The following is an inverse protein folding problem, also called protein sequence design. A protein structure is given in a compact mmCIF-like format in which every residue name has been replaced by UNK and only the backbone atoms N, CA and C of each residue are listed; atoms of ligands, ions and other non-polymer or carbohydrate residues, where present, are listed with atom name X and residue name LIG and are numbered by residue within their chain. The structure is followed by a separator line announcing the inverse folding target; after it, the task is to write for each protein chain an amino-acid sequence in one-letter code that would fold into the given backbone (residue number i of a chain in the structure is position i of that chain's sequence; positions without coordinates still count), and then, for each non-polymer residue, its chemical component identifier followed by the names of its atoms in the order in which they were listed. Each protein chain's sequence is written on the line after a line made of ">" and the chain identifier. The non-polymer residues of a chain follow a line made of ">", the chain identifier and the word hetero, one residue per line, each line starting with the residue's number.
data_IF_888215762390
#
_entry.id   IF_888215762390
#
_cell.length_a   1.000
_cell.length_b   1.000
_cell.length_c   1.000
_cell.angle_alpha   90.00
_cell.angle_beta   90.00
_cell.angle_gamma   90.00
#
_symmetry.space_group_name_H-M   'P 1'
#
loop_
_entity.id
_entity.type
_entity.pdbx_description
1 polymer ?
#
# COMPACT_ATOMS: atom_id res chain seq x y z
N UNK A 1 4.70 3.41 -11.68
CA UNK A 1 6.70 3.13 -10.63
C UNK A 1 6.68 1.65 -9.91
N UNK A 2 7.55 1.34 -10.24
CA UNK A 2 7.79 -0.07 -9.80
C UNK A 2 9.39 -0.40 -9.17
N UNK A 3 9.27 0.19 -7.70
CA UNK A 3 10.91 0.20 -7.45
C UNK A 3 11.31 -0.10 -6.10
N UNK A 4 12.30 -0.62 -5.69
CA UNK A 4 12.59 -0.75 -4.20
C UNK A 4 12.75 0.67 -3.63
N UNK A 5 12.46 0.85 -2.58
CA UNK A 5 12.75 2.33 -1.63
C UNK A 5 13.12 2.03 -0.58
N UNK A 6 13.78 3.15 0.08
CA UNK A 6 14.29 2.92 1.84
C UNK A 6 12.69 2.98 2.60
N UNK A 7 13.07 3.42 4.04
CA UNK A 7 11.54 3.67 4.84
C UNK A 7 11.26 5.49 4.62
N UNK A 8 12.50 5.61 4.43
CA UNK A 8 12.76 7.47 4.69
C UNK A 8 12.06 7.68 3.07
N UNK A 9 12.77 6.85 2.37
CA UNK A 9 12.07 7.87 0.61
C UNK A 9 10.42 7.58 0.50
N UNK A 10 9.98 6.57 1.46
CA UNK A 10 8.56 6.21 1.36
C UNK A 10 7.96 7.65 1.87
N UNK A 11 8.47 7.81 3.25
CA UNK A 11 7.87 8.62 3.99
C UNK A 11 7.72 9.97 3.15
N UNK A 12 8.92 10.54 2.57
CA UNK A 12 9.01 11.60 1.85
C UNK A 12 8.39 11.62 0.44
N UNK A 13 7.73 9.86 0.24
CA UNK A 13 7.12 10.21 -0.87
C UNK A 13 5.41 10.98 -0.41
N UNK A 14 5.07 9.91 0.40
CA UNK A 14 3.79 10.58 1.15
C UNK A 14 3.84 11.69 1.53
N UNK A 15 4.88 12.12 2.23
CA UNK A 15 4.57 13.83 2.36
C UNK A 15 4.91 14.72 1.63
N UNK A 16 5.35 14.64 0.38
CA UNK A 16 5.10 15.41 -0.93
C UNK A 16 4.21 15.30 -1.38
N UNK A 17 3.23 14.19 -1.33
CA UNK A 17 2.21 14.03 -2.29
C UNK A 17 1.08 15.19 -2.66
N UNK A 18 0.51 15.66 -3.11
CA UNK A 18 -0.53 16.51 -3.24
C UNK A 18 -1.87 15.84 -3.19
N UNK A 19 -1.87 14.90 -3.74
CA UNK A 19 -2.79 13.48 -3.07
C UNK A 19 -3.65 13.07 -2.13
N UNK A 20 -4.52 12.78 -1.75
CA UNK A 20 -4.85 11.41 -0.84
C UNK A 20 -3.91 10.93 -1.05
N UNK A 21 -3.30 9.80 -0.47
CA UNK A 21 -2.70 8.62 -0.55
C UNK A 21 -3.29 7.48 -0.06
N UNK A 22 -3.29 6.79 -0.56
CA UNK A 22 -4.19 4.70 -0.27
C UNK A 22 -2.78 4.19 -0.13
N UNK A 23 -2.50 3.57 1.22
CA UNK A 23 -1.39 2.50 1.01
C UNK A 23 -1.88 1.16 1.02
N UNK A 24 -1.36 0.39 -0.03
CA UNK A 24 -2.30 -0.91 -0.49
C UNK A 24 -0.91 -1.82 0.64
N UNK A 25 -0.61 -2.49 1.81
CA UNK A 25 0.45 -3.07 2.33
C UNK A 25 -0.28 -4.80 2.03
N UNK A 26 0.60 -5.25 1.35
CA UNK A 26 0.64 -6.24 0.58
C UNK A 26 1.91 -7.67 0.47
N UNK A 27 1.57 -8.89 0.03
CA UNK A 27 2.54 -9.43 -0.37
C UNK A 27 2.10 -11.05 -1.82
N UNK A 28 3.39 -10.92 -2.09
CA UNK A 28 3.09 -12.00 -3.56
C UNK A 28 2.08 -13.62 -2.81
N UNK A 29 2.47 -13.65 -2.05
CA UNK A 29 2.24 -15.06 -1.37
C UNK A 29 0.84 -14.93 -0.62
N UNK A 30 0.40 -13.84 -0.46
CA UNK A 30 -0.45 -13.09 0.22
C UNK A 30 -2.29 -13.09 -0.32
N UNK A 31 -2.79 -14.39 -0.76
CA UNK A 31 -3.92 -14.98 -0.99
C UNK A 31 -5.13 -13.65 -0.66
N UNK A 32 -5.47 -13.40 0.40
CA UNK A 32 -6.47 -12.66 0.87
C UNK A 32 -5.79 -10.98 -0.10
N UNK A 33 -4.80 -10.75 -0.17
CA UNK A 33 -4.33 -9.15 -0.35
C UNK A 33 -4.24 -9.16 -2.15
N UNK A 34 -4.30 -10.35 -2.56
CA UNK A 34 -4.76 -10.86 -4.10
C UNK A 34 -5.51 -10.47 -4.36
N UNK A 35 -6.88 -11.24 -3.71
CA UNK A 35 -8.01 -11.10 -3.22
C UNK A 35 -8.49 -9.77 -3.40
N UNK A 36 -8.25 -8.67 -3.20
CA UNK A 36 -8.64 -7.21 -3.26
C UNK A 36 -8.11 -6.84 -4.68
N UNK A 37 -7.49 -7.03 -5.06
CA UNK A 37 -6.66 -6.47 -6.12
C UNK A 37 -7.85 -5.75 -6.96
N UNK A 38 -9.21 -6.51 -7.15
CA UNK A 38 -10.01 -6.42 -8.06
C UNK A 38 -10.48 -4.61 -7.82
N UNK A 39 -11.09 -4.68 -6.54
CA UNK A 39 -10.85 -3.62 -5.60
C UNK A 39 -10.94 -2.75 -5.63
N UNK A 40 -9.13 -2.37 -5.54
CA UNK A 40 -8.46 -1.80 -6.07
C UNK A 40 -8.61 -1.03 -6.85
N UNK A 41 -8.40 -1.73 -7.99
CA UNK A 41 -8.66 -1.76 -9.70
C UNK A 41 -9.88 -0.61 -9.97
N UNK A 42 -10.99 -0.84 -8.98
CA UNK A 42 -12.38 -0.01 -9.15
C UNK A 42 -12.18 1.62 -8.59
N UNK A 43 -11.51 1.53 -7.63
CA UNK A 43 -11.18 2.33 -6.56
C UNK A 43 -9.96 3.46 -7.79
N UNK A 44 -9.26 2.98 -8.45
CA UNK A 44 -8.21 3.71 -9.07
C UNK A 44 -9.05 4.10 -10.24
N UNK A 45 -9.76 2.96 -10.89
CA UNK A 45 -10.43 3.83 -12.09
C UNK A 45 -11.52 4.62 -11.79
N UNK A 46 -12.19 5.10 -10.69
CA UNK A 46 -13.19 5.93 -9.72
C UNK A 46 -12.80 7.10 -9.46
N UNK A 47 -11.43 7.00 -8.60
CA UNK A 47 -10.94 8.18 -8.17
C UNK A 47 -9.36 8.33 -8.18
N UNK A 48 -9.16 7.72 -9.08
CA UNK A 48 -7.66 8.12 -9.52
C UNK A 48 -6.58 9.27 -9.88
N UNK A 49 -7.96 10.46 -10.03
CA UNK A 49 -7.25 11.78 -10.36
C UNK A 49 -7.49 12.59 -9.27
N UNK A 50 -8.07 12.15 -8.00
CA UNK A 50 -7.79 12.65 -6.27
C UNK A 50 -7.05 11.93 -5.40
N UNK A 51 -6.77 10.02 -6.43
CA UNK A 51 -6.43 9.73 -5.01
C UNK A 51 -4.46 8.72 -5.77
N UNK A 52 -4.13 8.85 -5.00
CA UNK A 52 -2.73 8.42 -4.96
C UNK A 52 -2.61 6.83 -4.63
N UNK A 53 -2.24 5.56 -5.13
CA UNK A 53 -2.61 4.78 -4.95
C UNK A 53 -1.33 4.67 -4.80
N UNK A 54 -0.68 3.37 -3.25
CA UNK A 54 0.89 3.01 -3.91
C UNK A 54 0.47 1.89 -2.90
N UNK A 55 1.05 0.85 -3.68
CA UNK A 55 1.25 -1.15 -2.80
C UNK A 55 2.78 -0.90 -2.42
N UNK A 56 2.50 -1.54 -1.29
CA UNK A 56 3.89 -1.47 -0.61
C UNK A 56 3.86 -2.92 -0.18
N UNK A 57 5.07 -3.71 -0.82
CA UNK A 57 5.06 -5.32 -0.78
C UNK A 57 6.10 -5.67 0.96
N UNK A 58 5.43 -6.19 1.51
CA UNK A 58 6.30 -7.17 2.52
C UNK A 58 6.62 -8.40 2.61
N UNK A 59 6.85 -8.91 1.03
CA UNK A 59 7.75 -9.61 0.46
C UNK A 59 9.46 -9.63 0.91
N UNK A 60 10.00 -10.89 0.85
CA UNK A 60 11.39 -10.86 1.33
C UNK A 60 11.75 -11.37 0.45
N UNK A 61 11.28 -11.81 -0.85
CA UNK A 61 12.12 -12.27 -2.42
C UNK A 61 11.36 -11.08 -3.18
N UNK A 62 12.49 -10.51 -3.44
CA UNK A 62 12.26 -9.29 -4.56
C UNK A 62 11.78 -9.78 -6.01
N UNK A 63 12.34 -10.94 -6.38
CA UNK A 63 11.86 -11.27 -7.48
C UNK A 63 10.88 -11.87 -7.68
N UNK A 64 9.86 -12.62 -6.47
CA UNK A 64 8.49 -12.77 -6.32
C UNK A 64 7.73 -11.72 -6.40
N UNK A 65 7.90 -10.74 -5.67
CA UNK A 65 7.35 -9.38 -5.64
C UNK A 65 7.46 -9.13 -7.43
N UNK A 66 8.34 -8.74 -7.61
CA UNK A 66 8.24 -8.47 -9.64
C UNK A 66 7.57 -9.71 -10.00
N UNK A 67 7.54 -10.54 -10.30
CA UNK A 67 6.75 -11.61 -10.99
C UNK A 67 5.11 -11.78 -10.52
N UNK A 68 4.62 -11.14 -9.36
CA UNK A 68 3.53 -11.32 -9.00
C UNK A 68 2.93 -9.79 -9.50
N UNK A 69 4.03 -9.05 -9.34
CA UNK A 69 3.53 -7.15 -10.19
C UNK A 69 3.25 -7.62 -11.82
N UNK A 70 4.04 -8.32 -12.62
CA UNK A 70 3.82 -8.52 -13.88
C UNK A 70 2.68 -9.46 -13.84
N UNK A 71 2.68 -10.51 -13.11
CA UNK A 71 1.32 -11.75 -13.31
C UNK A 71 0.24 -10.54 -13.10
N UNK A 72 -0.33 -9.84 -12.05
CA UNK A 72 -0.97 -9.65 -12.16
C UNK A 72 -1.89 -7.98 -12.65
N UNK A 73 -0.60 -7.75 -13.42
CA UNK A 73 -0.74 -6.25 -14.26
C UNK A 73 -0.71 -5.27 -13.44
N UNK A 74 -0.10 -4.82 -12.60
CA UNK A 74 -0.26 -3.85 -11.15
C UNK A 74 0.59 -2.65 -11.25
N UNK A 75 0.51 -2.47 -12.88
CA UNK A 75 1.51 -1.58 -13.58
C UNK A 75 0.97 0.29 -13.23
N UNK A 76 -0.47 0.58 -12.98
CA UNK A 76 -1.47 1.27 -12.92
C UNK A 76 -1.23 2.48 -12.12
N UNK A 77 -0.67 2.04 -11.05
CA UNK A 77 -0.44 2.58 -9.85
C UNK A 77 0.91 2.21 -9.49
N UNK A 78 1.51 2.94 -8.36
CA UNK A 78 3.27 2.69 -7.61
C UNK A 78 2.89 1.22 -7.14
N UNK A 79 4.05 0.62 -7.86
CA UNK A 79 4.28 -0.63 -6.53
C UNK A 79 5.79 0.08 -6.12
N UNK A 80 6.13 -0.59 -4.65
CA UNK A 80 7.36 -0.14 -4.32
C UNK A 80 7.73 -1.43 -2.99
N UNK A 81 8.87 -1.65 -2.93
CA UNK A 81 9.21 -2.58 -1.89
C UNK A 81 9.95 -1.92 -0.91
N UNK A 82 10.23 -1.80 0.44
CA UNK A 82 10.86 -1.22 1.52
C UNK A 82 11.86 -2.38 1.36
N UNK A 83 13.34 -1.49 1.35
CA UNK A 83 14.65 -2.27 1.85
C UNK A 83 14.63 -2.61 3.18
N UNK A 84 15.10 -4.10 3.30
CA UNK A 84 15.20 -4.94 4.64
C UNK A 84 16.98 -5.22 4.57
N UNK A 85 17.12 -5.19 5.96
CA UNK A 85 18.46 -6.11 5.70
C UNK A 85 18.26 -7.25 5.60
N UNK A 86 19.90 -7.93 5.00
CA UNK A 86 19.80 -8.97 4.92
C UNK A 86 19.30 -9.83 5.87
N UNK A 87 19.86 -10.19 7.06
CA UNK A 87 19.46 -10.64 8.41
C UNK A 87 18.21 -10.35 8.96
N UNK A 88 17.27 -9.41 8.47
CA UNK A 88 15.65 -9.23 8.77
C UNK A 88 14.50 -10.39 8.63
N UNK A 89 13.98 -10.75 9.56
CA UNK A 89 13.06 -11.75 9.52
C UNK A 89 12.36 -11.53 9.04
N UNK A 90 10.72 -12.20 9.07
CA UNK A 90 9.79 -11.99 8.50
C UNK A 90 8.72 -11.34 9.11
N UNK A 91 9.37 -10.97 10.41
CA UNK A 91 8.36 -9.65 11.48
C UNK A 91 9.46 -8.11 11.56
N UNK A 92 10.50 -8.45 10.23
CA UNK A 92 10.72 -6.93 10.33
C UNK A 92 10.22 -5.65 10.05
N UNK A 93 9.16 -6.03 9.11
CA UNK A 93 8.46 -4.93 9.21
C UNK A 93 7.31 -4.49 10.35
N UNK A 94 6.94 -5.44 11.39
CA UNK A 94 6.00 -4.66 12.57
C UNK A 94 7.05 -4.31 13.70
N UNK A 95 8.21 -4.83 14.13
CA UNK A 95 8.95 -4.79 14.85
C UNK A 95 10.28 -3.42 14.33
N UNK A 96 10.34 -3.33 13.08
CA UNK A 96 11.25 -2.48 13.33
C UNK A 96 11.43 -1.46 11.67
N UNK A 97 10.79 -1.03 11.53
CA UNK A 97 10.49 -0.59 10.30
C UNK A 97 9.86 0.56 10.61
N UNK A 98 10.31 1.74 10.20
CA UNK A 98 9.74 3.12 10.73
C UNK A 98 8.23 3.06 9.99
N UNK A 99 8.12 1.71 9.23
CA UNK A 99 6.35 1.89 8.91
C UNK A 99 5.21 1.40 9.53
N UNK A 100 5.70 0.21 10.37
CA UNK A 100 5.37 -0.20 11.17
C UNK A 100 5.34 0.69 12.48
N UNK A 101 6.01 1.27 12.86
CA UNK A 101 5.74 1.99 13.84
C UNK A 101 5.23 3.19 13.59
N UNK A 102 5.44 3.68 12.48
CA UNK A 102 4.25 5.32 12.21
C UNK A 102 3.11 4.53 11.59
N UNK A 103 2.71 3.74 11.04
CA UNK A 103 0.81 3.15 10.58
C UNK A 103 0.96 2.02 11.28
N UNK A 104 1.56 1.11 11.90
CA UNK A 104 1.28 -0.21 13.20
C UNK A 104 0.95 -1.44 12.34
N UNK A 105 1.22 -1.52 11.12
CA UNK A 105 1.17 -2.57 10.29
C UNK A 105 1.37 -3.75 11.06
N UNK A 106 0.68 -4.83 11.46
CA UNK A 106 0.97 -5.65 11.99
C UNK A 106 0.55 -7.14 11.26
N UNK A 107 -0.55 -6.71 10.11
CA UNK A 107 -0.82 -7.87 9.51
C UNK A 107 -1.69 -7.47 7.93
N UNK A 108 -1.37 -8.65 7.45
CA UNK A 108 -1.77 -8.04 5.90
C UNK A 108 -3.18 -8.93 5.37
N UNK A 109 -3.79 -8.27 4.46
CA UNK A 109 -4.00 -6.89 3.86
C UNK A 109 -4.46 -6.13 4.75
N UNK A 110 -3.47 -4.76 4.79
CA UNK A 110 -3.62 -3.70 5.49
C UNK A 110 -3.62 -2.94 4.61
N UNK A 111 -4.84 -1.46 4.84
CA UNK A 111 -5.06 -0.53 3.63
C UNK A 111 -5.01 0.94 4.84
N UNK A 112 -4.29 1.90 3.95
CA UNK A 112 -4.66 3.01 5.29
C UNK A 112 -4.11 3.92 3.84
N UNK A 113 -5.58 4.71 4.89
CA UNK A 113 -5.76 6.50 4.14
C UNK A 113 -5.00 7.86 4.46
N UNK A 114 -4.35 8.38 3.94
CA UNK A 114 -3.59 9.14 4.44
C UNK A 114 -3.59 10.69 3.11
N UNK A 115 -4.39 11.65 4.07
CA UNK A 115 -5.13 12.89 3.73
C UNK A 115 -3.89 13.82 3.32
N UNK A 116 -3.65 15.16 2.82
CA UNK A 116 -2.44 15.91 1.52
C UNK A 116 -2.10 16.55 3.11
N UNK A 117 -2.75 16.74 4.46
CA UNK A 117 -1.72 17.42 5.92
C UNK A 117 -0.82 16.10 6.27
N UNK A 118 -1.23 14.91 5.76
CA UNK A 118 -0.53 13.93 6.54
C UNK A 118 -1.10 12.90 7.64
N UNK A 119 -2.24 12.99 8.04
CA UNK A 119 -2.90 12.46 8.43
C UNK A 119 -3.45 11.90 8.47
N UNK A 120 -3.14 10.36 9.29
CA UNK A 120 -4.02 8.66 8.90
C UNK A 120 -6.11 8.96 9.27
N UNK A 121 -6.61 8.88 7.86
CA UNK A 121 -8.42 9.15 8.13
C UNK A 121 -8.80 7.82 8.05
N UNK A 122 -8.16 6.82 7.74
CA UNK A 122 -8.91 5.26 7.92
C UNK A 122 -7.82 4.33 8.18
N UNK A 123 -8.29 3.27 8.11
CA UNK A 123 -7.48 1.77 8.45
C UNK A 123 -8.30 0.71 8.22
N UNK A 124 -8.00 -0.17 7.30
CA UNK A 124 -9.04 -1.50 7.09
C UNK A 124 -8.21 -2.31 6.82
N UNK A 125 -8.61 -3.38 6.90
CA UNK A 125 -8.39 -4.80 6.52
C UNK A 125 -8.90 -5.78 5.36
N UNK A 126 -10.08 -5.14 4.89
CA UNK A 126 -10.53 -5.22 3.69
C UNK A 126 -11.61 -4.45 3.19
N UNK A 127 -11.69 -4.12 1.82
CA UNK A 127 -12.10 -3.59 0.68
C UNK A 127 -13.89 -3.99 0.95
N UNK A 128 -14.66 -3.93 1.55
CA UNK A 128 -16.23 -4.40 1.74
C UNK A 128 -16.45 -3.31 0.84
N UNK A 129 -17.88 -3.44 0.48
CA UNK A 129 -18.76 -2.21 0.01
C UNK A 129 -18.78 -1.03 1.30
N UNK A 130 -19.06 -1.22 1.96
CA UNK A 130 -19.21 0.04 2.74
C UNK A 130 -18.26 0.42 2.98
N UNK A 131 -16.53 0.39 3.23
CA UNK A 131 -15.68 0.57 3.36
C UNK A 131 -14.96 1.45 1.73
N UNK A 132 -15.77 0.76 0.93
CA UNK A 132 -15.53 1.45 -0.71
C UNK A 132 -15.76 2.89 -0.39
N UNK A 133 -17.60 2.96 -0.29
CA UNK A 133 -18.50 4.08 -0.07
C UNK A 133 -17.93 4.97 0.40
N UNK A 134 -17.18 4.46 1.66
CA UNK A 134 -16.41 5.69 2.82
C UNK A 134 -15.40 6.13 2.80
N UNK A 135 -14.36 5.39 1.46
CA UNK A 135 -13.15 6.18 0.43
C UNK A 135 -13.98 6.77 -0.27
N UNK A 136 -14.31 6.51 -1.22
CA UNK A 136 -15.27 7.33 -2.30
C UNK A 136 -15.59 8.69 -1.85
N UNK A 137 -16.48 8.63 -0.58
CA UNK A 137 -17.02 9.99 0.26
C UNK A 137 -15.90 11.21 0.53
N UNK A 138 -14.59 10.60 0.89
CA UNK A 138 -13.66 11.47 1.46
C UNK A 138 -12.85 11.62 0.44
N UNK A 139 -12.56 11.28 -1.11
CA UNK A 139 -11.52 11.12 -2.01
C UNK A 139 -12.55 11.84 -3.10
N UNK A 140 -13.46 11.23 -3.47
CA UNK A 140 -14.22 11.62 -4.92
C UNK A 140 -15.58 12.69 -4.62
N UNK A 141 -15.67 12.98 -4.00
CA UNK A 141 -16.24 14.06 -3.20
C UNK A 141 -15.85 15.43 -3.11
#
# INVERSE_FOLDING_TARGET
>A
MVRHVTGKELNELIATSEKTVFCDFWASWCRPCIGEIPKLRALYNSCGDNLQIISLSVDQDEAKWREAVTCHNLTEWSQLIVERPSDADEYYFSEQADLSLAYGVDQIPCFILIDDSGAIVGRWTHLTADVMEEIKSVVCD
#
